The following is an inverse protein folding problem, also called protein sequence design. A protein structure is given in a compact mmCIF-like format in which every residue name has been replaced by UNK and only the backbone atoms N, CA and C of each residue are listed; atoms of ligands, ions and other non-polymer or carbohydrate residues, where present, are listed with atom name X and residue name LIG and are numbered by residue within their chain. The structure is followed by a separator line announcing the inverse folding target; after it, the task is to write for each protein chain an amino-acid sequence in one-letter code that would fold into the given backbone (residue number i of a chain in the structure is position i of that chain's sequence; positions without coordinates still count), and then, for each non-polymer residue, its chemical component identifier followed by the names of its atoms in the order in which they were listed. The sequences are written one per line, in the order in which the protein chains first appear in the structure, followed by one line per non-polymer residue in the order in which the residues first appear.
data_IF_191087574354
#
_entry.id   IF_191087574354
#
_cell.length_a   1.000
_cell.length_b   1.000
_cell.length_c   1.000
_cell.angle_alpha   90.00
_cell.angle_beta   90.00
_cell.angle_gamma   90.00
#
_symmetry.space_group_name_H-M   'P 1'
#
loop_
_entity.id
_entity.type
_entity.pdbx_description
1 polymer ?
#
# COMPACT_ATOMS: atom_id res chain seq x y z
N UNK A 1 10.36 18.03 -3.57
CA UNK A 1 10.44 16.34 -3.25
C UNK A 1 10.42 16.31 -1.74
N UNK A 2 9.90 15.64 -1.21
CA UNK A 2 10.34 14.98 0.44
C UNK A 2 11.64 14.34 0.26
N UNK A 3 11.98 13.75 1.33
CA UNK A 3 13.43 12.84 1.82
C UNK A 3 13.18 11.36 0.96
N UNK A 4 11.50 10.87 1.21
CA UNK A 4 11.70 9.70 1.31
C UNK A 4 11.18 9.71 -0.62
N UNK A 5 10.44 10.44 -1.36
CA UNK A 5 10.29 10.28 -2.74
C UNK A 5 11.56 10.36 -3.28
N UNK A 6 12.57 10.73 -2.45
CA UNK A 6 14.10 11.14 -3.63
C UNK A 6 14.83 10.19 -3.13
N UNK A 7 14.34 8.79 -2.09
CA UNK A 7 15.30 7.81 -1.96
C UNK A 7 14.60 7.14 -2.94
N UNK A 8 13.42 7.04 -2.96
CA UNK A 8 13.04 6.07 -3.76
C UNK A 8 13.03 6.21 -5.05
N UNK A 9 13.51 7.21 -5.48
CA UNK A 9 13.92 7.80 -7.16
C UNK A 9 15.53 7.16 -7.33
N UNK A 10 16.85 7.76 -5.95
CA UNK A 10 17.51 7.31 -6.17
C UNK A 10 17.58 5.77 -5.97
N UNK A 11 17.07 4.91 -5.55
CA UNK A 11 16.86 3.72 -5.90
C UNK A 11 16.66 3.06 -6.73
N UNK A 12 15.69 3.47 -7.56
CA UNK A 12 15.00 3.36 -9.26
C UNK A 12 16.37 3.54 -10.02
N UNK A 13 16.76 4.71 -10.46
CA UNK A 13 18.20 5.17 -11.06
C UNK A 13 19.05 4.05 -11.01
N UNK A 14 19.79 3.42 -9.09
CA UNK A 14 20.42 2.83 -9.16
C UNK A 14 20.22 1.33 -9.52
N UNK A 15 19.42 0.68 -8.99
CA UNK A 15 19.04 -0.59 -10.03
C UNK A 15 18.65 -0.45 -11.38
N UNK A 16 18.13 -0.14 -11.99
CA UNK A 16 17.50 0.41 -13.26
C UNK A 16 19.45 0.62 -13.97
N UNK A 17 20.49 1.53 -13.75
CA UNK A 17 21.71 1.11 -14.13
C UNK A 17 22.55 0.15 -14.00
N UNK A 18 22.04 -0.20 -13.00
CA UNK A 18 22.86 -2.14 -12.47
C UNK A 18 22.03 -3.37 -13.26
N UNK A 19 21.05 -2.96 -14.02
CA UNK A 19 20.17 -3.85 -15.11
C UNK A 19 20.52 -3.53 -16.25
N UNK A 20 20.88 -2.10 -16.86
CA UNK A 20 21.29 -2.09 -17.83
C UNK A 20 22.29 -2.15 -18.18
N UNK A 21 23.34 -2.36 -17.24
CA UNK A 21 24.86 -2.41 -17.42
C UNK A 21 25.04 -4.38 -17.39
N UNK A 22 24.22 -4.93 -17.27
CA UNK A 22 24.49 -6.28 -16.86
C UNK A 22 23.91 -6.98 -18.56
N UNK A 23 22.46 -6.25 -19.44
CA UNK A 23 22.17 -6.29 -20.52
C UNK A 23 23.12 -5.62 -21.78
N UNK A 24 24.44 -5.05 -21.77
CA UNK A 24 25.13 -4.19 -22.47
C UNK A 24 24.55 -3.12 -23.62
N UNK A 25 23.21 -2.35 -22.32
CA UNK A 25 22.72 -1.13 -23.16
C UNK A 25 21.75 -1.91 -23.79
N UNK A 26 21.18 -2.78 -24.13
CA UNK A 26 20.05 -3.39 -24.37
C UNK A 26 18.75 -2.77 -24.23
N UNK A 27 17.87 -2.16 -25.51
CA UNK A 27 16.59 -1.59 -24.85
C UNK A 27 15.90 -2.02 -23.56
N UNK A 28 15.16 -1.69 -22.53
CA UNK A 28 14.78 -2.29 -21.82
C UNK A 28 13.24 -2.98 -22.09
N UNK A 29 12.47 -2.56 -22.98
CA UNK A 29 12.07 -3.65 -24.01
C UNK A 29 12.64 -4.82 -24.55
N UNK A 30 13.80 -5.27 -24.52
CA UNK A 30 14.78 -6.45 -25.02
C UNK A 30 15.13 -7.11 -24.33
N UNK A 31 14.78 -6.99 -22.88
CA UNK A 31 14.90 -7.33 -21.55
C UNK A 31 14.13 -8.24 -21.23
N UNK A 32 14.09 -9.51 -21.42
CA UNK A 32 13.15 -10.49 -20.70
C UNK A 32 13.03 -10.43 -19.27
N UNK A 33 11.64 -11.40 -18.30
CA UNK A 33 11.55 -11.45 -16.93
C UNK A 33 12.66 -12.54 -16.74
N UNK A 34 12.68 -13.68 -17.54
CA UNK A 34 13.88 -14.76 -16.85
C UNK A 34 15.08 -13.59 -16.72
N UNK A 35 15.49 -13.10 -17.88
CA UNK A 35 16.66 -12.49 -17.19
C UNK A 35 16.93 -11.17 -15.79
N UNK A 36 15.57 -10.79 -15.75
CA UNK A 36 15.35 -10.04 -14.79
C UNK A 36 15.57 -10.90 -13.24
N UNK A 37 14.67 -11.68 -13.51
CA UNK A 37 14.37 -12.92 -12.42
C UNK A 37 16.15 -13.64 -11.92
N UNK A 38 16.89 -13.65 -13.24
CA UNK A 38 18.73 -13.87 -12.82
C UNK A 38 19.13 -12.77 -12.01
N UNK A 39 18.70 -11.64 -11.76
CA UNK A 39 19.07 -10.35 -11.10
C UNK A 39 18.76 -10.79 -9.30
N UNK A 40 17.91 -11.33 -9.41
CA UNK A 40 17.12 -11.15 -7.73
C UNK A 40 15.86 -10.01 -7.64
N UNK A 41 15.57 -9.78 -9.12
CA UNK A 41 14.34 -8.88 -9.33
C UNK A 41 13.20 -9.97 -9.61
N UNK A 42 11.91 -9.32 -9.08
CA UNK A 42 10.61 -10.03 -9.62
C UNK A 42 10.35 -8.51 -10.66
N UNK A 43 9.09 -9.17 -11.37
CA UNK A 43 8.32 -8.30 -12.45
C UNK A 43 7.89 -7.10 -11.67
N UNK A 44 7.50 -7.38 -10.50
CA UNK A 44 6.36 -5.77 -9.73
C UNK A 44 7.43 -5.09 -9.14
N UNK A 45 8.55 -5.73 -8.76
CA UNK A 45 9.99 -4.39 -8.78
C UNK A 45 10.42 -3.93 -9.63
N UNK A 46 10.75 -4.41 -11.03
CA UNK A 46 11.04 -4.33 -12.30
C UNK A 46 10.24 -3.10 -12.75
N UNK A 47 8.64 -3.64 -12.78
CA UNK A 47 7.59 -2.23 -13.42
C UNK A 47 7.76 -1.72 -12.06
N UNK A 48 8.00 -1.88 -10.87
CA UNK A 48 8.12 -0.37 -9.75
C UNK A 48 9.40 1.01 -10.73
N UNK A 49 9.75 -0.04 -10.60
CA UNK A 49 11.43 0.95 -11.27
C UNK A 49 11.22 1.73 -12.53
N UNK A 50 10.52 0.87 -13.70
CA UNK A 50 10.34 1.89 -15.06
C UNK A 50 9.68 2.63 -14.75
N UNK A 51 7.77 2.52 -13.99
CA UNK A 51 7.38 3.14 -14.00
C UNK A 51 8.15 4.64 -13.10
N UNK A 52 8.59 4.73 -11.92
CA UNK A 52 9.62 5.26 -11.02
C UNK A 52 10.07 6.46 -11.86
N UNK A 53 10.91 5.85 -13.04
CA UNK A 53 11.82 6.44 -13.55
C UNK A 53 11.08 7.24 -15.38
N UNK A 54 10.18 7.20 -15.79
CA UNK A 54 9.00 7.48 -16.68
C UNK A 54 8.09 8.43 -15.92
N UNK A 55 7.61 8.72 -15.18
CA UNK A 55 6.87 9.59 -14.47
C UNK A 55 7.94 10.81 -13.91
N UNK A 56 9.24 10.52 -13.60
CA UNK A 56 9.96 11.32 -13.56
C UNK A 56 11.05 12.54 -14.26
N UNK A 57 10.34 11.66 -15.75
CA UNK A 57 11.17 12.07 -16.96
C UNK A 57 13.05 11.60 -17.02
N UNK A 58 13.36 10.30 -16.38
CA UNK A 58 14.31 9.76 -16.33
C UNK A 58 14.27 8.40 -17.82
N UNK A 59 13.07 8.07 -18.28
CA UNK A 59 13.01 7.04 -18.69
C UNK A 59 12.15 7.59 -20.21
N UNK A 60 12.44 7.67 -21.38
CA UNK A 60 10.87 8.26 -22.22
C UNK A 60 10.28 6.83 -23.00
N UNK A 61 9.17 7.25 -23.10
CA UNK A 61 8.13 6.01 -22.94
C UNK A 61 7.64 6.45 -24.56
N UNK A 62 7.87 5.32 -25.57
CA UNK A 62 7.00 6.03 -26.69
C UNK A 62 6.53 4.63 -27.08
N UNK A 63 5.63 4.39 -28.51
CA UNK A 63 5.28 3.49 -29.35
C UNK A 63 5.77 2.37 -29.38
N UNK A 64 6.99 2.58 -28.99
CA UNK A 64 8.23 1.41 -29.45
C UNK A 64 8.63 1.06 -28.21
N UNK A 65 8.68 2.07 -27.02
CA UNK A 65 8.56 1.12 -25.60
C UNK A 65 9.52 2.39 -24.92
N UNK A 66 10.52 1.81 -24.08
CA UNK A 66 10.73 2.83 -23.21
C UNK A 66 12.87 2.78 -23.71
N UNK A 67 13.07 3.85 -24.18
CA UNK A 67 13.93 4.93 -24.44
C UNK A 67 15.21 5.50 -23.42
N UNK A 68 16.24 4.85 -23.28
CA UNK A 68 16.97 6.01 -22.62
C UNK A 68 17.58 6.84 -23.55
N UNK A 69 17.71 7.95 -23.43
CA UNK A 69 18.08 9.03 -24.29
C UNK A 69 19.77 9.58 -23.19
N UNK A 70 20.60 9.83 -24.10
CA UNK A 70 21.84 10.81 -23.54
C UNK A 70 21.59 11.61 -22.31
N UNK A 71 20.46 12.62 -22.65
CA UNK A 71 19.76 13.52 -21.23
C UNK A 71 19.44 13.00 -20.01
N UNK A 72 18.83 11.29 -20.08
CA UNK A 72 18.19 10.76 -19.20
C UNK A 72 19.75 10.20 -18.87
N UNK A 73 20.70 10.01 -18.89
CA UNK A 73 22.08 9.30 -19.05
C UNK A 73 22.77 10.13 -17.98
N UNK A 74 22.68 11.70 -18.65
CA UNK A 74 23.05 12.73 -17.49
C UNK A 74 22.47 12.82 -16.34
N UNK A 75 21.24 12.81 -16.21
CA UNK A 75 19.57 13.08 -15.52
C UNK A 75 20.22 12.24 -14.23
N UNK A 76 20.28 10.71 -14.79
CA UNK A 76 20.80 9.33 -13.83
C UNK A 76 22.11 10.04 -13.24
N UNK A 77 23.22 9.92 -13.54
CA UNK A 77 24.24 10.34 -12.96
C UNK A 77 24.39 11.64 -12.08
N UNK A 78 23.23 13.15 -12.66
CA UNK A 78 23.42 13.57 -11.66
C UNK A 78 22.72 13.28 -10.13
N UNK A 79 21.03 12.59 -10.68
CA UNK A 79 21.05 11.61 -9.21
C UNK A 79 21.84 11.21 -8.27
N UNK A 80 23.09 10.43 -9.20
CA UNK A 80 23.99 9.06 -8.01
C UNK A 80 25.02 10.20 -7.73
N UNK A 81 25.56 11.23 -8.18
CA UNK A 81 26.47 12.42 -7.68
C UNK A 81 25.95 13.43 -6.34
N UNK A 82 24.59 13.93 -6.77
CA UNK A 82 23.95 14.79 -5.65
C UNK A 82 23.62 13.85 -4.38
N UNK A 83 24.46 12.91 -4.35
CA UNK A 83 24.30 12.66 -2.59
C UNK A 83 24.84 13.55 -1.24
N UNK A 84 23.53 13.78 -0.50
CA UNK A 84 23.97 14.92 0.28
C UNK A 84 24.69 14.22 1.13
N UNK A 85 24.70 13.12 1.90
CA UNK A 85 25.21 12.15 2.54
C UNK A 85 24.95 10.26 2.25
N UNK A 86 26.46 10.45 1.81
CA UNK A 86 26.74 8.92 1.16
C UNK A 86 26.95 7.69 1.67
N UNK A 87 26.95 7.89 3.38
CA UNK A 87 26.71 7.34 4.07
C UNK A 87 25.43 6.41 4.57
N UNK A 88 24.25 7.43 4.41
CA UNK A 88 22.91 6.99 4.53
C UNK A 88 22.53 6.78 3.24
N UNK A 89 22.80 6.78 1.76
CA UNK A 89 22.28 6.13 1.06
C UNK A 89 22.67 5.00 0.50
N UNK A 90 24.16 4.67 0.94
CA UNK A 90 24.77 3.06 1.54
C UNK A 90 24.27 2.02 2.20
N UNK A 91 23.30 2.78 3.41
CA UNK A 91 22.40 1.70 4.17
C UNK A 91 21.72 1.96 3.51
N UNK A 92 20.53 2.72 2.85
CA UNK A 92 19.45 2.29 2.38
C UNK A 92 19.52 1.37 1.09
N UNK A 93 20.85 1.39 0.35
CA UNK A 93 21.12 0.69 -0.72
C UNK A 93 21.55 -0.76 0.16
N UNK A 94 22.16 -1.06 1.21
CA UNK A 94 22.19 -2.47 1.60
C UNK A 94 21.19 -2.96 2.43
N UNK A 95 20.01 -1.88 2.69
CA UNK A 95 18.79 -2.49 3.11
C UNK A 95 17.91 -3.25 1.81
N UNK A 96 18.00 -1.99 1.16
CA UNK A 96 17.36 -2.68 -0.58
C UNK A 96 17.61 -3.74 -1.20
N UNK A 97 19.28 -4.03 -1.21
CA UNK A 97 19.62 -5.21 -1.77
C UNK A 97 19.21 -6.34 -0.57
N UNK A 98 19.27 -6.60 0.59
CA UNK A 98 19.23 -7.20 1.32
C UNK A 98 17.59 -7.43 1.11
N UNK A 99 16.61 -6.74 0.76
CA UNK A 99 15.16 -6.93 1.56
C UNK A 99 15.28 -7.89 -0.55
N UNK A 100 16.08 -7.27 -1.32
CA UNK A 100 15.87 -8.32 -2.53
C UNK A 100 15.89 -9.54 -2.71
N UNK A 101 17.30 -9.68 -1.91
CA UNK A 101 17.87 -11.16 -1.71
C UNK A 101 16.96 -11.88 -0.63
N UNK A 102 17.14 -11.51 0.55
CA UNK A 102 16.58 -12.16 1.85
C UNK A 102 15.28 -11.52 1.83
N UNK A 103 14.27 -12.02 1.22
CA UNK A 103 12.78 -10.90 1.57
C UNK A 103 12.14 -11.84 2.78
N UNK A 104 12.11 -10.51 3.67
CA UNK A 104 11.04 -10.75 5.07
C UNK A 104 10.23 -9.52 4.97
N UNK A 105 8.96 -9.96 4.97
CA UNK A 105 7.46 -8.66 5.12
C UNK A 105 8.16 -8.22 5.93
N UNK A 106 7.65 -6.76 5.70
CA UNK A 106 7.94 -5.37 6.06
C UNK A 106 7.88 -5.53 7.66
N UNK A 107 6.79 -5.70 7.96
CA UNK A 107 6.12 -5.78 9.55
C UNK A 107 6.62 -6.66 10.37
N UNK A 108 7.08 -8.07 9.62
CA UNK A 108 7.79 -9.11 10.31
C UNK A 108 9.44 -8.48 10.51
N UNK A 109 9.43 -7.73 9.54
CA UNK A 109 11.01 -7.47 10.04
C UNK A 109 11.10 -6.51 11.58
N UNK A 110 10.34 -5.52 11.41
CA UNK A 110 10.53 -4.76 12.75
C UNK A 110 10.49 -5.28 14.12
N UNK A 111 11.19 -4.52 15.13
CA UNK A 111 11.69 -5.19 16.29
C UNK A 111 10.07 -4.52 16.61
N UNK A 112 9.76 -4.88 18.12
CA UNK A 112 8.41 -4.57 18.87
C UNK A 112 8.47 -2.76 19.14
N UNK A 113 9.79 -2.51 19.05
CA UNK A 113 10.02 -0.89 19.69
C UNK A 113 9.90 -0.52 18.07
N UNK A 114 9.90 -0.57 16.97
CA UNK A 114 10.20 -0.01 15.69
C UNK A 114 8.75 0.04 15.25
N UNK A 115 7.90 -1.20 15.37
CA UNK A 115 6.88 -1.53 15.07
C UNK A 115 6.00 -0.46 15.97
N UNK A 116 6.47 -0.50 17.18
CA UNK A 116 5.53 0.38 17.82
C UNK A 116 5.62 2.18 17.87
N UNK A 117 6.22 2.53 16.99
CA UNK A 117 7.03 3.95 17.20
C UNK A 117 6.14 4.41 15.54
N UNK A 118 6.01 3.03 14.77
CA UNK A 118 5.00 2.96 13.34
C UNK A 118 4.15 3.15 13.78
N UNK A 119 3.57 2.22 14.45
CA UNK A 119 1.56 2.19 15.29
C UNK A 119 1.17 3.74 15.90
N UNK A 120 2.13 4.23 16.35
CA UNK A 120 1.81 5.30 17.47
C UNK A 120 1.82 6.94 15.92
N UNK A 121 2.93 6.62 15.23
CA UNK A 121 2.89 7.41 13.38
C UNK A 121 1.51 7.08 12.43
N UNK A 122 1.61 5.78 12.17
CA UNK A 122 0.25 5.83 11.63
C UNK A 122 -1.21 6.32 12.12
N UNK A 123 -0.88 6.32 13.39
CA UNK A 123 -2.39 6.68 14.00
C UNK A 123 -2.93 8.05 13.64
N UNK A 124 -1.89 9.02 13.17
CA UNK A 124 -2.03 10.23 13.09
C UNK A 124 -2.59 10.89 11.44
N UNK A 125 -1.38 10.18 10.40
CA UNK A 125 -1.61 9.52 9.39
C UNK A 125 -2.98 9.08 9.04
N UNK A 126 -3.72 8.24 9.47
CA UNK A 126 -4.99 7.40 9.48
C UNK A 126 -6.17 8.35 10.00
N UNK A 127 -5.84 8.64 11.12
CA UNK A 127 -6.88 10.12 11.62
C UNK A 127 -6.96 10.98 10.37
N UNK A 128 -6.34 11.51 9.62
CA UNK A 128 -6.18 12.54 8.95
C UNK A 128 -7.43 11.93 7.52
N UNK A 129 -7.12 10.54 7.17
CA UNK A 129 -7.53 10.24 5.80
C UNK A 129 -8.60 9.92 7.01
N UNK A 130 -9.47 9.53 8.06
CA UNK A 130 -10.97 9.15 8.40
C UNK A 130 -11.71 10.75 8.67
N UNK A 131 -10.70 12.07 8.59
CA UNK A 131 -11.30 13.53 8.45
C UNK A 131 -12.03 13.86 7.46
N UNK A 132 -11.74 12.39 6.41
CA UNK A 132 -12.27 13.15 4.97
C UNK A 132 -13.06 12.09 4.77
N UNK A 133 -13.28 10.45 5.06
CA UNK A 133 -13.94 9.81 5.01
C UNK A 133 -15.42 10.10 5.32
N UNK A 134 -15.19 10.87 6.96
CA UNK A 134 -16.79 10.81 7.68
C UNK A 134 -17.67 11.60 6.89
N UNK A 135 -16.73 12.15 5.73
CA UNK A 135 -17.76 13.64 5.43
C UNK A 135 -18.33 13.06 4.19
N UNK A 136 -18.50 11.79 3.73
CA UNK A 136 -19.11 10.78 2.52
C UNK A 136 -19.89 9.76 3.50
N UNK A 137 -19.78 9.23 4.42
CA UNK A 137 -20.44 7.99 5.40
C UNK A 137 -21.23 8.30 6.68
N UNK A 138 -22.03 7.63 6.61
CA UNK A 138 -22.84 7.49 7.74
C UNK A 138 -22.78 6.17 8.29
N UNK A 139 -22.37 6.49 9.66
CA UNK A 139 -22.07 4.94 10.27
C UNK A 139 -22.67 4.96 11.47
N UNK A 140 -23.62 5.80 12.19
CA UNK A 140 -24.84 6.30 12.90
C UNK A 140 -25.22 4.46 12.71
N UNK A 141 -25.25 4.25 14.74
CA UNK A 141 -25.86 2.78 14.98
C UNK A 141 -25.22 1.63 14.40
N UNK A 142 -24.47 1.57 12.67
CA UNK A 142 -23.59 0.81 12.23
C UNK A 142 -22.48 -0.09 12.85
N UNK A 143 -22.56 -1.25 12.52
CA UNK A 143 -21.51 -1.87 13.02
C UNK A 143 -20.43 -2.38 11.83
N UNK A 144 -19.32 -1.95 12.29
CA UNK A 144 -17.99 -1.89 11.60
C UNK A 144 -16.81 -2.76 11.93
N UNK A 145 -16.04 -3.68 10.97
CA UNK A 145 -15.31 -4.50 11.20
C UNK A 145 -13.52 -3.62 10.16
N UNK A 146 -12.95 -3.08 10.79
CA UNK A 146 -11.60 -2.61 10.17
C UNK A 146 -9.95 -3.86 10.25
N UNK A 147 -10.19 -4.23 8.90
CA UNK A 147 -8.81 -5.18 9.24
C UNK A 147 -7.74 -4.49 8.72
N UNK A 148 -6.62 -4.49 9.74
CA UNK A 148 -5.62 -3.88 9.26
C UNK A 148 -5.33 -2.54 9.77
N UNK A 149 -6.22 -2.20 10.79
CA UNK A 149 -6.57 -0.82 11.02
C UNK A 149 -5.68 0.21 12.05
N UNK A 150 -4.49 -0.92 12.38
CA UNK A 150 -3.56 -0.59 12.74
C UNK A 150 -4.19 -0.04 14.53
N UNK A 151 -3.37 1.25 15.11
CA UNK A 151 -3.76 1.98 16.54
C UNK A 151 -4.68 2.71 16.29
N UNK A 152 -5.68 2.14 15.13
CA UNK A 152 -7.27 3.33 15.28
C UNK A 152 -7.67 4.50 14.71
N UNK A 153 -6.39 4.83 13.82
CA UNK A 153 -6.32 6.11 13.59
C UNK A 153 -7.88 6.59 12.58
N UNK A 154 -7.88 6.40 11.76
CA UNK A 154 -9.24 5.89 11.15
C UNK A 154 -10.45 6.05 12.07
N UNK A 155 -10.76 4.64 12.39
CA UNK A 155 -11.84 4.48 13.53
C UNK A 155 -12.15 5.81 14.85
N UNK A 156 -11.12 6.59 14.62
CA UNK A 156 -11.11 7.35 16.01
C UNK A 156 -12.13 8.79 15.70
N UNK A 157 -11.51 8.79 13.90
CA UNK A 157 -12.13 10.09 13.30
C UNK A 157 -13.50 9.43 12.92
N UNK A 158 -13.85 8.36 12.61
CA UNK A 158 -15.25 8.22 12.52
C UNK A 158 -16.11 7.88 13.53
N UNK A 159 -15.47 7.52 14.64
CA UNK A 159 -16.09 7.72 15.75
C UNK A 159 -16.78 9.03 16.40
N UNK A 160 -15.86 9.79 16.41
CA UNK A 160 -15.98 11.53 16.35
C UNK A 160 -17.38 11.91 16.03
N UNK A 161 -17.66 11.58 14.99
CA UNK A 161 -19.19 11.99 14.50
C UNK A 161 -20.44 11.02 14.79
N UNK A 162 -19.92 9.27 14.83
CA UNK A 162 -20.69 8.53 14.60
C UNK A 162 -21.08 7.51 16.19
N UNK A 163 -21.06 8.09 17.06
CA UNK A 163 -20.71 8.12 18.83
C UNK A 163 -21.36 6.31 19.21
N UNK A 164 -22.55 6.34 18.17
CA UNK A 164 -23.68 4.86 18.49
C UNK A 164 -23.11 4.09 17.00
N UNK A 165 -21.76 4.07 16.35
CA UNK A 165 -21.26 2.91 16.18
C UNK A 165 -20.32 1.95 17.08
N UNK A 166 -20.67 0.70 16.60
CA UNK A 166 -20.09 -0.16 17.12
C UNK A 166 -18.97 -0.55 16.07
N UNK A 167 -17.39 -0.07 16.48
CA UNK A 167 -16.65 -0.67 15.47
C UNK A 167 -15.22 -1.54 16.33
N UNK A 168 -14.79 -1.92 14.97
CA UNK A 168 -14.01 -3.52 15.97
C UNK A 168 -12.85 -3.25 14.48
N UNK A 169 -11.89 -3.45 15.38
CA UNK A 169 -10.31 -3.37 14.63
C UNK A 169 -9.63 -4.62 14.76
N UNK A 170 -9.59 -5.28 13.69
CA UNK A 170 -8.83 -6.49 13.36
C UNK A 170 -6.93 -6.23 13.50
N UNK A 171 -5.79 -6.31 13.91
CA UNK A 171 -4.41 -6.64 13.51
C UNK A 171 -3.74 -7.21 14.26
N UNK A 172 -2.29 -6.94 14.37
CA UNK A 172 -1.63 -7.62 14.91
C UNK A 172 -1.40 -7.10 16.64
N UNK A 173 -1.03 -8.53 17.19
CA UNK A 173 -0.81 -7.79 18.72
C UNK A 173 -0.17 -6.35 18.68
N UNK A 174 1.23 -5.69 18.50
CA UNK A 174 1.84 -4.59 18.70
C UNK A 174 0.81 -3.31 18.04
N UNK A 175 0.06 -2.98 17.27
CA UNK A 175 -1.12 -2.07 16.64
C UNK A 175 -2.14 -2.16 17.68
N UNK A 176 -2.65 -3.74 18.09
CA UNK A 176 -3.73 -3.56 19.35
C UNK A 176 -2.91 -3.15 20.48
N UNK A 177 -2.16 -3.37 21.17
CA UNK A 177 -1.47 -2.66 21.90
C UNK A 177 -1.75 -1.33 22.13
N UNK A 178 -1.19 -0.71 21.17
CA UNK A 178 -1.15 0.74 21.08
C UNK A 178 -2.54 0.92 21.32
N UNK A 179 -3.10 0.58 20.28
CA UNK A 179 -5.06 0.83 19.71
C UNK A 179 -5.53 1.25 21.32
N UNK A 180 -5.10 0.30 22.11
CA UNK A 180 -6.04 0.08 23.25
C UNK A 180 -5.37 1.26 24.39
N UNK A 181 -3.90 1.60 24.40
CA UNK A 181 -3.59 2.69 24.90
C UNK A 181 -4.48 3.91 24.81
N UNK A 182 -4.56 4.12 23.64
CA UNK A 182 -4.87 5.41 22.78
C UNK A 182 -6.70 5.57 23.28
N UNK A 183 -7.31 4.12 23.06
CA UNK A 183 -8.50 3.50 23.73
C UNK A 183 -8.78 4.11 24.90
N UNK A 184 -8.26 3.48 25.47
CA UNK A 184 -8.35 4.31 27.46
C UNK A 184 -7.85 5.86 27.33
N UNK A 185 -6.99 6.36 26.95
CA UNK A 185 -6.94 7.79 26.90
C UNK A 185 -7.92 9.09 26.41
N UNK A 186 -8.60 8.49 25.20
CA UNK A 186 -9.44 9.00 24.57
C UNK A 186 -10.79 8.73 24.76
N UNK A 187 -11.49 7.49 25.91
CA UNK A 187 -12.78 7.31 25.87
C UNK A 187 -13.41 6.61 24.61
N UNK A 188 -12.60 6.24 23.73
CA UNK A 188 -13.38 5.53 22.28
C UNK A 188 -13.81 3.83 22.97
N UNK A 189 -15.00 4.13 22.11
CA UNK A 189 -16.10 2.50 21.57
C UNK A 189 -15.35 2.18 20.69
N UNK A 190 -13.90 1.66 20.36
CA UNK A 190 -13.02 0.57 19.49
C UNK A 190 -12.97 -0.55 20.47
N UNK A 191 -13.38 -1.57 20.15
CA UNK A 191 -13.10 -3.37 20.36
C UNK A 191 -11.57 -3.13 19.23
N UNK A 192 -10.28 -3.99 19.85
CA UNK A 192 -9.45 -4.37 19.37
C UNK A 192 -9.06 -5.63 19.48
N UNK A 193 -9.09 -6.42 18.28
CA UNK A 193 -8.78 -8.23 18.02
C UNK A 193 -7.87 -8.32 18.06
N UNK A 194 -6.75 -8.85 18.64
CA UNK A 194 -5.47 -9.31 17.78
C UNK A 194 -5.51 -10.77 17.23
N UNK A 195 -5.56 -10.19 15.86
CA UNK A 195 -5.98 -11.54 15.01
C UNK A 195 -4.65 -11.41 13.80
N UNK A 196 -4.93 -12.76 12.87
CA UNK A 196 -4.50 -12.83 11.79
C UNK A 196 -5.52 -12.70 11.04
N UNK A 197 -5.21 -11.72 9.69
CA UNK A 197 -7.02 -11.48 8.57
C UNK A 197 -6.31 -12.38 7.61
N UNK A 198 -5.37 -13.25 7.72
CA UNK A 198 -5.87 -14.82 7.00
C UNK A 198 -6.31 -16.01 7.31
N UNK A 199 -6.60 -15.64 8.62
CA UNK A 199 -7.45 -16.72 9.34
C UNK A 199 -8.15 -16.28 10.60
N UNK A 200 -8.82 -15.20 10.14
CA UNK A 200 -10.13 -14.59 10.62
C UNK A 200 -11.05 -15.43 11.54
N UNK A 201 -10.90 -15.31 12.60
CA UNK A 201 -11.50 -15.75 13.68
C UNK A 201 -12.33 -15.15 14.48
N UNK A 202 -13.52 -14.79 13.69
CA UNK A 202 -14.54 -13.56 14.62
C UNK A 202 -15.34 -14.37 15.46
N UNK A 203 -16.28 -14.24 16.34
CA UNK A 203 -17.61 -14.67 16.65
C UNK A 203 -18.49 -14.25 15.11
N UNK A 204 -19.93 -15.23 15.24
CA UNK A 204 -20.03 -15.27 14.31
C UNK A 204 -21.36 -13.84 13.88
N UNK A 205 -20.46 -12.50 14.31
CA UNK A 205 -21.36 -11.18 13.72
C UNK A 205 -21.18 -11.11 13.04
N UNK A 206 -22.44 -10.18 11.92
CA UNK A 206 -22.14 -9.83 10.92
C UNK A 206 -22.20 -8.18 10.95
N UNK A 207 -21.76 -7.36 10.19
CA UNK A 207 -21.14 -5.78 10.21
C UNK A 207 -21.82 -5.60 8.78
N UNK A 208 -22.11 -4.23 9.19
CA UNK A 208 -22.69 -3.24 7.74
C UNK A 208 -21.69 -2.72 6.76
N UNK A 209 -20.42 -2.52 7.34
CA UNK A 209 -19.76 -2.01 6.81
C UNK A 209 -17.97 -3.15 7.36
N UNK A 210 -17.31 -3.34 6.33
CA UNK A 210 -16.04 -3.78 6.41
C UNK A 210 -15.37 -2.90 5.61
N UNK A 211 -14.03 -2.50 6.25
CA UNK A 211 -13.46 -1.52 5.94
C UNK A 211 -11.59 -1.69 5.55
N UNK A 212 -11.47 -1.59 4.75
CA UNK A 212 -9.96 -2.28 4.34
C UNK A 212 -8.76 -1.10 3.90
N UNK A 213 -8.07 -0.19 4.60
CA UNK A 213 -7.18 0.81 4.07
C UNK A 213 -6.10 0.73 4.08
N UNK A 214 -5.76 1.08 3.22
CA UNK A 214 -3.83 0.69 2.96
C UNK A 214 -3.43 -0.55 3.68
N UNK A 215 -4.31 -1.68 3.08
CA UNK A 215 -4.18 -3.03 3.58
C UNK A 215 -4.03 -4.11 2.13
N UNK A 216 -4.57 -3.96 0.98
CA UNK A 216 -4.45 -4.77 0.00
C UNK A 216 -3.44 -4.75 -0.98
N UNK A 217 -2.81 -3.25 -0.79
CA UNK A 217 -1.50 -2.84 -1.88
C UNK A 217 -0.77 -4.16 -1.39
N UNK A 218 0.13 -4.52 0.14
CA UNK A 218 0.64 -5.20 0.43
C UNK A 218 0.42 -6.54 0.44
N UNK A 219 -0.32 -6.60 -0.24
CA UNK A 219 -0.54 -8.48 -0.97
C UNK A 219 -0.78 -8.64 -2.64
N UNK A 220 -0.11 -9.77 -2.98
CA UNK A 220 -0.59 -10.10 -4.21
C UNK A 220 -2.17 -10.69 -4.16
N UNK A 221 -2.71 -10.57 -5.58
CA UNK A 221 -3.97 -10.92 -5.54
C UNK A 221 -4.51 -12.42 -5.05
N UNK A 222 -3.75 -13.48 -4.94
CA UNK A 222 -4.40 -14.36 -3.65
C UNK A 222 -4.45 -14.08 -2.79
N UNK A 223 -3.22 -13.30 -2.11
CA UNK A 223 -3.53 -13.31 -0.69
C UNK A 223 -4.98 -12.12 -0.82
N UNK A 224 -5.00 -11.42 -1.19
CA UNK A 224 -5.74 -10.20 -1.01
C UNK A 224 -7.28 -11.09 -1.36
N UNK A 225 -7.60 -12.18 -2.26
CA UNK A 225 -8.80 -13.07 -2.19
C UNK A 225 -8.83 -13.83 -1.22
N UNK A 226 -7.96 -14.35 -0.67
CA UNK A 226 -7.83 -15.09 0.63
C UNK A 226 -8.81 -14.14 2.20
N UNK A 227 -8.24 -12.77 1.63
CA UNK A 227 -8.33 -11.85 2.91
C UNK A 227 -10.30 -11.77 2.79
N UNK A 228 -10.24 -11.06 1.41
CA UNK A 228 -11.94 -10.63 0.81
C UNK A 228 -12.68 -12.11 1.72
N UNK A 229 -12.30 -13.74 0.86
CA UNK A 229 -12.95 -14.11 1.30
C UNK A 229 -13.49 -14.83 2.45
N UNK A 230 -12.65 -14.64 3.34
CA UNK A 230 -12.24 -14.37 5.13
C UNK A 230 -13.73 -13.52 5.60
N UNK A 231 -13.18 -12.43 4.51
CA UNK A 231 -14.34 -11.35 5.22
C UNK A 231 -15.93 -11.75 4.64
N UNK A 232 -16.03 -12.33 3.94
CA UNK A 232 -17.51 -12.64 3.27
C UNK A 232 -18.16 -13.25 4.38
N UNK A 233 -17.67 -13.75 5.83
CA UNK A 233 -18.23 -14.80 6.26
C UNK A 233 -18.98 -13.72 7.44
N UNK A 234 -18.61 -12.26 7.45
CA UNK A 234 -19.32 -11.57 8.51
C UNK A 234 -20.26 -10.52 7.65
N UNK A 235 -20.27 -11.16 6.51
CA UNK A 235 -21.48 -10.47 5.73
C UNK A 235 -22.78 -10.96 5.55
N UNK A 236 -23.89 -9.80 4.94
CA UNK A 236 -24.83 -10.19 4.93
C UNK A 236 -25.27 -9.63 3.15
N UNK A 237 -26.60 -9.35 3.21
CA UNK A 237 -27.12 -9.34 1.74
C UNK A 237 -27.38 -7.26 1.70
N UNK A 238 -26.80 -6.99 2.92
CA UNK A 238 -26.32 -5.25 2.93
C UNK A 238 -25.08 -4.74 2.84
N UNK A 239 -24.32 -5.76 3.85
CA UNK A 239 -22.80 -5.36 3.67
C UNK A 239 -22.28 -4.54 2.53
N UNK A 240 -21.71 -3.64 3.10
CA UNK A 240 -20.88 -2.76 2.16
C UNK A 240 -19.10 -3.01 2.51
N UNK A 241 -18.32 -3.28 1.56
CA UNK A 241 -16.84 -3.16 1.57
C UNK A 241 -16.09 -1.14 1.70
N UNK A 242 -15.57 -0.88 2.17
CA UNK A 242 -15.00 0.64 2.02
C UNK A 242 -13.39 0.24 1.97
N UNK A 243 -13.15 0.65 0.61
CA UNK A 243 -11.64 0.41 0.25
C UNK A 243 -10.74 1.49 0.04
N UNK A 244 -9.86 1.99 1.01
CA UNK A 244 -9.40 3.13 0.67
C UNK A 244 -7.88 3.33 0.52
N UNK A 245 -7.59 3.38 -1.01
CA UNK A 245 -6.44 3.06 -1.32
C UNK A 245 -5.84 4.31 -1.67
N UNK A 246 -4.06 4.09 -2.27
CA UNK A 246 -3.66 4.79 -3.05
C UNK A 246 -4.19 4.61 -4.58
N UNK A 247 -4.84 5.06 -5.70
CA UNK A 247 -5.77 4.12 -7.24
C UNK A 247 -4.45 4.63 -7.75
N UNK A 248 -4.10 3.22 -8.69
CA UNK A 248 -3.51 4.15 -10.17
C UNK A 248 -4.94 4.41 -10.99
N UNK A 249 -4.80 5.80 -12.11
CA UNK A 249 -5.27 6.37 -12.98
C UNK A 249 -5.52 5.84 -14.36
N UNK A 250 -3.72 5.80 -14.28
CA UNK A 250 -3.19 4.91 -15.68
C UNK A 250 -1.84 4.30 -15.19
N UNK A 251 -1.29 3.82 -16.52
CA UNK A 251 0.10 3.30 -16.13
C UNK A 251 0.96 3.92 -15.80
N UNK A 252 0.79 5.43 -15.83
CA UNK A 252 1.90 6.16 -15.13
C UNK A 252 1.03 7.36 -14.23
N UNK A 253 0.14 6.88 -13.64
CA UNK A 253 -0.53 8.04 -13.43
C UNK A 253 -1.00 7.31 -11.91
N UNK A 254 -1.69 8.48 -10.70
CA UNK A 254 -0.70 9.15 -10.33
C UNK A 254 0.36 9.44 -9.96
N UNK A 255 1.57 10.31 -10.02
CA UNK A 255 2.86 10.43 -9.52
C UNK A 255 2.81 9.35 -8.31
N UNK A 256 2.10 10.49 -7.46
CA UNK A 256 2.40 10.04 -6.06
C UNK A 256 2.22 8.84 -5.68
N UNK A 257 1.02 8.02 -6.28
CA UNK A 257 1.21 6.42 -6.42
C UNK A 257 2.12 5.56 -6.72
N UNK A 258 2.38 6.01 -7.73
CA UNK A 258 3.73 5.22 -8.20
C UNK A 258 5.03 5.53 -7.52
N UNK A 259 5.12 6.65 -6.81
CA UNK A 259 6.58 6.79 -6.03
C UNK A 259 6.51 5.85 -5.14
N UNK A 260 5.39 5.92 -4.57
CA UNK A 260 5.62 4.79 -3.43
C UNK A 260 5.28 3.03 -4.01
N UNK A 261 5.13 2.83 -5.09
CA UNK A 261 5.25 1.21 -5.69
C UNK A 261 6.13 0.76 -5.51
N UNK A 262 7.43 0.90 -5.54
CA UNK A 262 8.77 0.36 -5.31
C UNK A 262 9.07 -0.26 -4.22
N UNK A 263 9.03 0.55 -3.09
CA UNK A 263 8.52 0.40 -1.42
C UNK A 263 7.68 -1.22 -1.37
N UNK A 264 6.27 -1.06 -1.81
CA UNK A 264 5.73 -2.16 -1.57
C UNK A 264 5.72 -3.40 -2.23
N UNK A 265 6.71 -2.71 -3.57
CA UNK A 265 6.98 -3.98 -4.51
C UNK A 265 8.37 -5.24 -3.49
N UNK A 266 9.14 -3.96 -2.51
CA UNK A 266 10.33 -4.76 -2.36
C UNK A 266 9.83 -5.53 -0.54
N UNK A 267 9.03 -4.65 -0.35
CA UNK A 267 9.11 -4.75 1.49
C UNK A 267 7.77 -5.98 1.75
N UNK A 268 6.50 -5.88 0.45
CA UNK A 268 5.20 -6.80 0.27
C UNK A 268 5.46 -7.80 -1.11
N UNK A 269 6.43 -8.26 -0.73
CA UNK A 269 6.38 -9.21 -1.97
C UNK A 269 5.41 -9.42 -2.75
N UNK A 270 5.01 -9.06 -3.85
CA UNK A 270 3.78 -9.30 -4.64
C UNK A 270 2.94 -8.38 -4.42
N UNK A 271 3.16 -7.23 -3.30
CA UNK A 271 2.47 -5.92 -3.16
C UNK A 271 2.53 -4.82 -4.20
N UNK A 272 1.11 -4.06 -4.44
CA UNK A 272 1.29 -3.17 -5.74
C UNK A 272 0.13 -2.40 -5.40
N UNK A 273 0.25 -1.37 -6.48
CA UNK A 273 -0.69 -0.46 -6.32
C UNK A 273 -1.59 -0.80 -7.21
N UNK A 274 -2.59 -0.90 -7.27
CA UNK A 274 -3.85 -1.31 -8.20
C UNK A 274 -4.51 0.08 -9.04
N UNK A 275 -5.39 -0.27 -10.15
CA UNK A 275 -6.37 0.29 -10.74
C UNK A 275 -7.82 0.01 -10.21
N UNK A 276 -8.48 1.19 -10.33
CA UNK A 276 -10.00 0.25 -9.75
C UNK A 276 -10.76 -0.76 -10.59
N UNK A 277 -10.08 -0.93 -11.61
CA UNK A 277 -10.34 -2.32 -12.47
C UNK A 277 -9.91 -3.59 -11.87
N UNK A 278 -8.44 -3.31 -11.42
CA UNK A 278 -8.11 -4.57 -10.79
C UNK A 278 -8.78 -4.97 -9.02
N UNK A 279 -9.38 -3.81 -8.49
CA UNK A 279 -10.19 -4.14 -7.41
C UNK A 279 -11.15 -4.65 -7.69
N UNK A 280 -12.06 -3.79 -8.63
CA UNK A 280 -13.42 -4.03 -8.82
C UNK A 280 -13.41 -5.99 -9.32
N UNK A 281 -12.33 -6.26 -10.32
CA UNK A 281 -12.04 -7.26 -10.43
C UNK A 281 -11.69 -8.74 -9.06
N UNK A 282 -11.13 -8.53 -7.77
CA UNK A 282 -11.15 -8.94 -7.38
C UNK A 282 -12.27 -8.96 -6.51
N UNK A 283 -13.15 -7.99 -5.97
CA UNK A 283 -14.26 -8.33 -5.63
C UNK A 283 -15.44 -8.90 -6.44
N UNK A 284 -15.69 -8.96 -7.52
CA UNK A 284 -16.12 -9.65 -8.55
C UNK A 284 -16.37 -11.40 -8.16
N UNK A 285 -14.94 -11.71 -7.89
CA UNK A 285 -14.42 -13.01 -7.10
C UNK A 285 -15.28 -13.53 -5.81
N UNK A 286 -15.90 -12.38 -4.92
CA UNK A 286 -16.95 -12.92 -4.05
C UNK A 286 -17.88 -11.97 -4.13
N UNK A 287 -18.43 -11.95 -5.34
CA UNK A 287 -19.66 -11.66 -5.64
C UNK A 287 -20.50 -10.29 -4.91
N UNK A 288 -19.26 -9.27 -5.08
CA UNK A 288 -19.10 -7.90 -4.69
C UNK A 288 -19.17 -6.94 -6.00
N UNK A 289 -19.64 -5.89 -6.24
CA UNK A 289 -19.32 -5.02 -7.21
C UNK A 289 -18.93 -3.70 -7.22
N UNK A 290 -18.09 -2.81 -7.67
CA UNK A 290 -17.95 -1.31 -7.48
C UNK A 290 -19.35 -0.50 -7.96
N UNK A 291 -20.19 0.76 -6.23
CA UNK A 291 -20.74 1.47 -6.37
C UNK A 291 -20.74 2.63 -6.64
N UNK A 292 -19.67 3.07 -6.15
CA UNK A 292 -19.16 4.36 -6.22
C UNK A 292 -17.78 4.41 -5.64
N UNK A 293 -16.64 5.71 -6.69
CA UNK A 293 -15.84 6.49 -6.23
C UNK A 293 -15.55 7.48 -5.90
N UNK A 294 -15.03 7.30 -4.77
CA UNK A 294 -14.55 8.87 -4.03
C UNK A 294 -13.43 9.63 -4.07
N UNK A 295 -12.53 10.27 -4.90
CA UNK A 295 -11.26 11.22 -4.27
C UNK A 295 -11.81 11.68 -2.62
N UNK A 296 -10.95 11.18 -1.83
CA UNK A 296 -10.63 11.82 -0.15
C UNK A 296 -9.74 12.72 -0.35
N UNK A 297 -8.40 12.54 -0.78
CA UNK A 297 -7.36 13.40 -0.91
C UNK A 297 -6.54 13.41 -2.18
N UNK A 298 -5.16 14.14 -2.47
CA UNK A 298 -4.34 13.85 -3.46
C UNK A 298 -3.85 12.74 -3.68
N UNK A 299 -3.63 11.73 -2.49
CA UNK A 299 -3.39 10.48 -2.55
C UNK A 299 -4.07 9.28 -2.57
N UNK A 300 -5.33 9.36 -1.37
CA UNK A 300 -6.41 8.53 -1.30
C UNK A 300 -7.59 8.58 -1.62
N UNK A 301 -7.69 7.62 -2.18
CA UNK A 301 -9.29 7.70 -2.86
C UNK A 301 -10.16 6.52 -2.47
N UNK A 302 -11.44 6.50 -1.99
CA UNK A 302 -12.35 5.30 -1.19
C UNK A 302 -13.48 4.89 -2.54
N UNK A 303 -12.91 3.25 -2.42
CA UNK A 303 -13.98 2.84 -3.41
C UNK A 303 -15.36 1.86 -2.08
N UNK A 304 -16.70 2.14 -2.89
CA UNK A 304 -17.40 1.69 -2.35
C UNK A 304 -17.78 0.40 -3.00
N UNK A 305 -17.98 -0.90 -2.38
CA UNK A 305 -18.09 -2.03 -3.09
C UNK A 305 -19.48 -2.64 -2.37
N UNK A 306 -20.61 -3.14 -3.05
CA UNK A 306 -21.50 -3.51 -2.46
C UNK A 306 -21.84 -4.99 -3.38
N UNK A 307 -22.61 -5.73 -2.67
CA UNK A 307 -23.37 -6.90 -3.14
C UNK A 307 -23.94 -6.78 -4.48
N UNK A 308 -23.86 -7.85 -5.34
CA UNK A 308 -24.41 -8.24 -6.45
C UNK A 308 -25.61 -8.41 -6.70
#
# INVERSE_FOLDING_TARGET
MDYENYMELYEAVYFFNRINACFDNKSPKSISMEEIRKLGLDESIYNAIIRILVVNNLLDYDEGGFVITNENKEKHRSILDNIINKNQNKHYTEMFNKAVNEFQFFFDSLSELEYEIYSRYNFQVTFKTGEEVVKYINLANKKVLELGGNSGGLGTALLAKNKDCLYTIVDTKIPCMVGNEFKKLNKLNIGFIEGNIFELTLSSELYDYIILMNLLHDFDDSKCLNVLRNCTKHCDSNTKFLIIEDILTGEFEPKEAIMHGLRLSVECRGGKQRAIEEFAGLFLNINYKLETTIKLNNIHTMLVMGPL
#
